data_IF_921554519949
#
_entry.id   IF_921554519949
#
_cell.length_a   1.000
_cell.length_b   1.000
_cell.length_c   1.000
_cell.angle_alpha   90.00
_cell.angle_beta   90.00
_cell.angle_gamma   90.00
#
_symmetry.space_group_name_H-M   'P 1'
#
loop_
_entity.id
_entity.type
_entity.pdbx_description
1 polymer ?
#
# COMPACT_ATOMS: atom_id res chain seq x y z
N UNK A 1 1.35 19.48 38.89
CA UNK A 1 0.86 18.96 37.87
C UNK A 1 2.28 18.66 37.11
N UNK A 2 2.13 17.21 36.31
CA UNK A 2 3.38 16.73 35.56
C UNK A 2 2.73 16.79 34.10
N UNK A 3 3.37 18.25 33.16
CA UNK A 3 2.71 18.08 32.03
C UNK A 3 4.24 17.93 30.62
N UNK A 4 3.71 16.83 30.42
CA UNK A 4 4.54 15.91 29.49
C UNK A 4 4.02 16.37 27.80
N UNK A 5 5.28 17.55 27.21
CA UNK A 5 5.33 17.54 26.42
C UNK A 5 5.31 16.56 25.39
N UNK A 6 4.19 15.90 24.97
CA UNK A 6 4.37 14.39 24.05
C UNK A 6 4.14 14.54 22.85
N UNK A 7 5.03 16.03 21.87
CA UNK A 7 4.81 16.06 20.45
C UNK A 7 6.31 16.22 20.05
N UNK A 8 7.51 15.98 20.75
CA UNK A 8 9.01 16.19 19.98
C UNK A 8 9.70 14.51 19.80
N UNK A 9 9.53 13.02 20.69
CA UNK A 9 10.00 12.38 20.59
C UNK A 9 9.52 11.18 19.42
N UNK A 10 7.90 10.96 18.85
CA UNK A 10 7.82 10.47 17.90
C UNK A 10 8.02 10.62 16.60
N UNK A 11 8.40 11.48 15.69
CA UNK A 11 8.64 12.64 14.67
C UNK A 11 10.08 11.83 14.49
N UNK A 12 11.22 12.12 14.96
CA UNK A 12 12.93 11.91 15.10
C UNK A 12 12.71 10.58 14.98
N UNK A 13 12.22 9.38 15.17
CA UNK A 13 12.59 8.02 15.04
C UNK A 13 11.95 7.40 14.02
N UNK A 14 11.09 8.12 13.03
CA UNK A 14 10.37 7.54 12.38
C UNK A 14 10.55 8.92 10.79
N UNK A 15 12.22 9.29 10.74
CA UNK A 15 13.02 9.63 9.42
C UNK A 15 13.10 8.39 8.67
N UNK A 16 11.99 8.36 7.33
CA UNK A 16 12.07 7.69 6.04
C UNK A 16 13.14 6.96 6.35
N UNK A 17 13.79 5.94 6.34
CA UNK A 17 14.55 4.93 5.89
C UNK A 17 14.07 4.63 4.21
N UNK A 18 14.45 5.76 3.21
CA UNK A 18 14.16 5.69 2.22
C UNK A 18 14.71 4.67 1.38
N UNK A 19 15.20 3.39 1.93
CA UNK A 19 15.96 2.72 0.86
C UNK A 19 15.64 0.67 1.38
N UNK A 20 15.38 0.78 2.88
CA UNK A 20 15.58 -0.70 3.00
C UNK A 20 14.25 -1.11 2.72
N UNK A 21 13.21 -0.65 3.22
CA UNK A 21 12.29 -1.12 2.97
C UNK A 21 11.61 -2.17 1.92
N UNK A 22 12.24 -1.82 0.74
CA UNK A 22 11.64 -2.28 -0.52
C UNK A 22 12.40 -3.39 -0.53
N UNK A 23 13.63 -3.81 0.01
CA UNK A 23 14.00 -5.54 0.02
C UNK A 23 12.74 -6.42 0.86
N UNK A 24 13.21 -6.01 1.86
CA UNK A 24 11.79 -6.65 2.81
C UNK A 24 10.33 -7.03 2.24
N UNK A 25 9.52 -5.97 1.42
CA UNK A 25 8.37 -6.24 0.95
C UNK A 25 8.72 -6.84 -0.43
N UNK A 26 9.79 -7.15 -1.32
CA UNK A 26 9.68 -7.62 -2.56
C UNK A 26 9.84 -9.34 -2.29
N UNK A 27 9.95 -9.81 -1.26
CA UNK A 27 9.80 -11.22 -0.93
C UNK A 27 8.29 -11.29 -0.37
N UNK A 28 7.63 -10.88 -0.22
CA UNK A 28 6.20 -10.70 0.71
C UNK A 28 5.13 -11.29 -0.91
N UNK A 29 4.32 -12.27 0.14
CA UNK A 29 3.57 -13.52 -0.40
C UNK A 29 2.44 -12.59 -1.74
N UNK A 30 2.28 -13.35 -2.79
CA UNK A 30 1.25 -12.49 -3.58
C UNK A 30 0.21 -13.19 -4.36
N UNK A 31 -0.50 -14.31 -2.77
CA UNK A 31 -1.02 -15.46 -3.61
C UNK A 31 -3.05 -15.11 -3.80
N UNK A 32 -2.95 -13.44 -2.93
CA UNK A 32 -4.67 -12.89 -3.13
C UNK A 32 -3.99 -11.60 -3.96
N UNK A 33 -5.36 -10.96 -5.12
CA UNK A 33 -5.11 -9.73 -5.14
C UNK A 33 -4.62 -8.76 -4.06
N UNK A 34 -5.06 -9.32 -2.63
CA UNK A 34 -5.51 -8.06 -1.54
C UNK A 34 -3.77 -8.29 -1.04
N UNK A 35 -2.94 -9.24 -1.29
CA UNK A 35 -1.45 -9.25 -0.73
C UNK A 35 -0.52 -8.81 -2.35
N UNK A 36 -1.20 -8.72 -3.36
CA UNK A 36 0.19 -7.60 -4.14
C UNK A 36 -0.60 -6.54 -4.34
N UNK A 37 -1.78 -5.58 -3.40
CA UNK A 37 -1.70 -4.25 -3.43
C UNK A 37 -1.24 -4.13 -2.28
N UNK A 38 -1.17 -5.21 -1.10
CA UNK A 38 -0.73 -4.55 0.05
C UNK A 38 1.06 -4.45 -0.42
N UNK A 39 2.06 -5.16 -0.94
CA UNK A 39 3.05 -5.27 -1.45
C UNK A 39 3.27 -4.41 -2.64
N UNK A 40 2.60 -3.76 -3.42
CA UNK A 40 2.93 -2.86 -4.15
C UNK A 40 2.97 -1.12 -3.60
N UNK A 41 2.08 -1.42 -2.13
CA UNK A 41 1.96 0.24 -1.59
C UNK A 41 2.95 -0.17 -0.54
N UNK A 42 3.39 -1.01 -0.01
CA UNK A 42 4.60 -1.10 0.92
C UNK A 42 6.00 -0.83 0.25
N UNK A 43 6.09 -1.72 -1.09
CA UNK A 43 7.12 -1.30 -1.71
C UNK A 43 7.58 0.36 -2.45
N UNK A 44 6.18 0.72 -2.61
CA UNK A 44 5.86 2.97 -2.44
C UNK A 44 6.61 3.20 -1.64
N UNK A 45 6.06 2.75 -0.52
CA UNK A 45 6.33 3.85 1.15
C UNK A 45 5.31 4.22 1.73
N UNK A 46 4.41 4.29 0.93
CA UNK A 46 3.07 5.16 1.29
C UNK A 46 2.00 4.21 2.29
N UNK A 47 1.64 5.22 3.23
CA UNK A 47 -0.19 5.32 4.11
C UNK A 47 -1.07 4.95 3.26
N UNK A 48 -1.85 4.02 3.45
CA UNK A 48 -3.47 3.45 2.74
C UNK A 48 -3.60 4.89 1.93
N UNK A 49 -3.75 5.85 3.04
CA UNK A 49 -4.69 7.44 2.88
C UNK A 49 -3.63 7.99 1.42
N UNK A 50 -2.39 7.85 1.85
CA UNK A 50 -1.69 8.36 0.25
C UNK A 50 -1.50 7.39 -0.91
N UNK A 51 -1.56 6.28 -0.52
CA UNK A 51 -2.09 5.32 -1.70
C UNK A 51 -3.16 5.65 -2.48
N UNK A 52 -4.67 5.60 -1.87
CA UNK A 52 -5.68 5.51 -2.26
C UNK A 52 -5.66 6.90 -3.09
N UNK A 53 -5.24 8.07 -2.53
CA UNK A 53 -5.25 9.12 -3.57
C UNK A 53 -4.24 9.32 -4.41
N UNK A 54 -2.85 8.81 -4.70
CA UNK A 54 -2.47 8.43 -5.49
C UNK A 54 -2.63 7.58 -6.81
N UNK A 55 -3.61 6.89 -6.30
CA UNK A 55 -4.41 5.58 -7.34
C UNK A 55 -5.87 6.28 -7.80
N UNK A 56 -6.16 6.67 -7.23
CA UNK A 56 -7.43 7.78 -7.19
C UNK A 56 -8.98 7.10 -6.75
N UNK A 57 -8.77 6.44 -6.00
CA UNK A 57 -9.74 5.49 -5.21
C UNK A 57 -10.09 5.63 -4.06
N UNK A 58 -11.32 5.54 -3.35
CA UNK A 58 -11.89 5.62 -1.84
C UNK A 58 -11.13 4.69 -1.16
N UNK A 59 -10.50 5.73 -0.03
CA UNK A 59 -9.78 5.38 1.06
C UNK A 59 -10.61 3.81 1.71
N UNK A 60 -11.55 3.94 1.90
CA UNK A 60 -12.71 2.92 2.47
C UNK A 60 -12.87 1.90 1.42
N UNK A 61 -11.95 1.71 -0.06
CA UNK A 61 -11.92 1.00 -0.72
C UNK A 61 -10.83 -0.04 -0.80
N UNK A 62 -9.66 0.86 -0.94
CA UNK A 62 -8.54 0.43 -0.18
C UNK A 62 -8.67 -0.79 0.82
N UNK A 63 -9.05 -0.18 1.94
CA UNK A 63 -8.94 -0.90 3.25
C UNK A 63 -9.58 -2.05 3.00
N UNK A 64 -11.02 -2.35 2.26
CA UNK A 64 -11.63 -3.53 2.16
C UNK A 64 -10.89 -4.26 1.03
N UNK A 65 -10.13 -3.95 0.25
CA UNK A 65 -9.17 -4.95 -0.52
C UNK A 65 -7.98 -5.26 -0.34
N UNK A 66 -7.03 -4.65 0.89
CA UNK A 66 -6.33 -5.18 1.77
C UNK A 66 -6.94 -6.20 3.00
N UNK A 67 -7.76 -6.69 3.23
CA UNK A 67 -8.75 -6.95 4.10
C UNK A 67 -9.16 -8.65 3.11
N UNK A 68 -8.98 -8.58 1.68
CA UNK A 68 -9.18 -9.45 1.06
C UNK A 68 -11.04 -9.21 0.26
N UNK A 69 -11.48 -8.37 0.02
CA UNK A 69 -12.64 -7.77 -0.87
C UNK A 69 -12.34 -7.99 -2.33
N UNK A 70 -12.85 -7.88 -3.32
CA UNK A 70 -12.45 -8.37 -4.48
C UNK A 70 -12.67 -7.41 -5.09
N UNK A 71 -11.31 -5.77 -5.82
CA UNK A 71 -11.58 -5.07 -6.61
C UNK A 71 -12.40 -4.90 -7.42
N UNK A 72 -12.95 -4.26 -8.02
CA UNK A 72 -13.75 -3.71 -9.42
C UNK A 72 -12.56 -3.84 -10.67
N UNK A 73 -12.62 -4.04 -11.40
CA UNK A 73 -12.22 -3.78 -12.83
C UNK A 73 -11.92 -2.53 -12.87
N UNK A 74 -12.82 -1.82 -12.94
CA UNK A 74 -12.40 -0.03 -12.99
C UNK A 74 -11.83 0.23 -11.69
N UNK A 75 -11.39 -0.09 -10.26
CA UNK A 75 -10.58 0.36 -9.75
C UNK A 75 -9.33 -0.09 -9.61
N UNK A 76 -9.18 -1.77 -10.13
CA UNK A 76 -7.62 -2.47 -10.46
C UNK A 76 -7.06 -1.50 -11.95
N UNK A 77 -7.66 -1.49 -12.66
CA UNK A 77 -7.17 0.06 -14.08
C UNK A 77 -6.50 1.32 -13.09
N UNK A 78 -7.34 1.55 -12.50
CA UNK A 78 -6.95 3.19 -12.15
C UNK A 78 -5.35 2.56 -11.18
N UNK A 79 -5.02 1.42 -10.07
CA UNK A 79 -3.96 1.71 -9.59
C UNK A 79 -3.11 0.94 -10.82
N UNK A 80 -3.63 0.36 -11.84
CA UNK A 80 -2.50 0.12 -12.95
C UNK A 80 -1.66 1.29 -13.95
N UNK A 81 -2.79 2.29 -13.61
CA UNK A 81 -2.61 3.24 -14.49
C UNK A 81 -1.44 4.44 -13.58
N UNK A 82 -1.86 4.69 -12.20
CA UNK A 82 -1.11 5.24 -11.38
C UNK A 82 0.34 4.67 -11.00
N UNK A 83 0.74 3.43 -11.06
CA UNK A 83 1.94 2.45 -10.72
C UNK A 83 2.26 1.93 -12.03
N UNK A 84 2.16 2.15 -13.64
CA UNK A 84 2.47 1.89 -14.70
C UNK A 84 2.60 0.31 -14.86
N UNK A 85 1.66 -0.62 -14.15
CA UNK A 85 1.78 -1.97 -14.41
C UNK A 85 0.70 -2.35 -15.09
N UNK A 86 0.69 -3.47 -15.38
CA UNK A 86 -0.43 -4.12 -16.37
C UNK A 86 -1.04 -4.75 -15.70
N UNK A 87 -2.82 -4.98 -15.86
CA UNK A 87 -3.68 -5.34 -15.46
C UNK A 87 -3.26 -7.01 -15.11
N UNK A 88 -2.40 -7.88 -16.21
CA UNK A 88 -2.28 -8.91 -15.91
C UNK A 88 -1.51 -9.71 -14.83
N UNK A 89 -0.63 -8.52 -14.27
CA UNK A 89 -0.41 -8.61 -12.78
C UNK A 89 -1.28 -8.98 -11.84
N UNK A 90 -2.45 -8.30 -11.62
CA UNK A 90 -3.35 -8.79 -10.28
C UNK A 90 -4.62 -10.09 -11.14
N UNK A 91 -4.65 -10.64 -11.99
CA UNK A 91 -5.16 -11.65 -12.82
C UNK A 91 -3.97 -13.06 -12.97
N UNK A 92 -2.75 -12.68 -12.69
CA UNK A 92 -2.07 -14.03 -12.48
C UNK A 92 -2.08 -14.60 -11.22
N UNK A 93 -2.85 -15.42 -11.33
CA UNK A 93 -2.57 -16.57 -9.63
C UNK A 93 -1.93 -17.47 -9.82
N UNK A 94 -0.87 -17.23 -8.98
CA UNK A 94 -0.06 -18.67 -8.32
C UNK A 94 -0.85 -19.75 -8.29
N UNK A 95 -0.54 -20.30 -9.36
CA UNK A 95 -1.41 -21.96 -9.16
C UNK A 95 -0.88 -23.19 -8.13
#
# INVERSE_FOLDING_TARGET
MCYVNKTATFKKIFEPIESTGAIAYATLSEDTIAHKIYKLRMLQGFTQRQFAQMCNIGYSSLCRYEIGYKPNLKNLRKICESLNIHIDYFLKQKA
#
